data_IF_713299764801
#
_entry.id   IF_713299764801
#
_cell.length_a   1.000
_cell.length_b   1.000
_cell.length_c   1.000
_cell.angle_alpha   90.00
_cell.angle_beta   90.00
_cell.angle_gamma   90.00
#
_symmetry.space_group_name_H-M   'P 1'
#
loop_
_entity.id
_entity.type
_entity.pdbx_description
1 polymer ?
#
# COMPACT_ATOMS: atom_id res chain seq x y z
N UNK A 1 13.22 -22.24 27.85
CA UNK A 1 14.01 -21.30 28.06
C UNK A 1 14.16 -20.82 26.66
N UNK A 2 13.23 -19.81 26.09
CA UNK A 2 13.81 -19.50 24.99
C UNK A 2 14.82 -18.22 24.95
N UNK A 3 15.79 -18.51 24.13
CA UNK A 3 16.71 -17.60 23.98
C UNK A 3 16.44 -16.45 22.83
N UNK A 4 15.74 -15.38 23.51
CA UNK A 4 15.98 -14.11 22.43
C UNK A 4 17.42 -13.28 22.42
N UNK A 5 17.85 -13.52 21.14
CA UNK A 5 18.83 -12.76 20.55
C UNK A 5 18.29 -11.53 19.94
N UNK A 6 18.72 -10.33 20.39
CA UNK A 6 18.12 -9.35 19.84
C UNK A 6 19.44 -8.04 18.99
N UNK A 7 18.83 -8.43 17.40
CA UNK A 7 20.04 -7.68 16.79
C UNK A 7 19.77 -6.48 17.06
N UNK A 8 21.47 -5.56 17.21
CA UNK A 8 21.00 -4.14 17.01
C UNK A 8 22.27 -4.04 16.57
N UNK A 9 21.97 -3.00 14.99
CA UNK A 9 22.81 -1.99 14.51
C UNK A 9 22.30 -0.50 14.97
N UNK A 10 22.71 0.42 14.94
CA UNK A 10 22.47 1.90 15.07
C UNK A 10 21.98 2.25 14.07
N UNK A 11 22.01 2.15 12.81
CA UNK A 11 20.78 2.70 11.80
C UNK A 11 19.76 1.52 11.38
N UNK A 12 18.92 1.92 10.87
CA UNK A 12 18.29 0.81 10.29
C UNK A 12 18.45 0.74 8.42
N UNK A 13 19.21 -0.73 8.38
CA UNK A 13 19.76 -0.90 6.46
C UNK A 13 18.31 -0.76 6.12
N UNK A 14 18.22 -0.82 4.66
CA UNK A 14 16.98 -0.79 3.75
C UNK A 14 17.67 -1.29 2.81
N UNK A 15 17.29 -2.80 2.25
CA UNK A 15 18.27 -3.43 1.00
C UNK A 15 17.34 -3.08 -0.41
N UNK A 16 16.16 -2.38 -0.52
CA UNK A 16 15.33 -1.85 -1.62
C UNK A 16 14.37 -0.79 -1.26
N UNK A 17 14.16 0.28 -1.65
CA UNK A 17 13.36 1.23 -1.74
C UNK A 17 12.67 0.96 -3.61
N UNK A 18 11.35 0.80 -3.54
CA UNK A 18 10.92 0.96 -4.64
C UNK A 18 9.64 2.15 -4.45
N UNK A 19 9.26 2.70 -5.99
CA UNK A 19 7.97 3.52 -5.81
C UNK A 19 7.12 3.28 -6.80
N UNK A 20 6.16 3.18 -6.51
CA UNK A 20 5.18 3.16 -7.87
C UNK A 20 4.22 4.54 -7.88
N UNK A 21 4.09 5.09 -9.19
CA UNK A 21 3.18 6.03 -9.27
C UNK A 21 1.60 5.79 -9.73
N UNK A 22 0.79 6.97 -9.84
CA UNK A 22 -0.26 6.85 -10.74
C UNK A 22 -0.94 5.76 -10.40
N UNK A 23 -0.96 5.09 -9.29
CA UNK A 23 -2.52 3.68 -8.31
C UNK A 23 -3.55 4.64 -8.11
N UNK A 24 -4.50 3.98 -7.83
CA UNK A 24 -5.44 3.97 -7.51
C UNK A 24 -6.23 3.41 -6.13
N UNK A 25 -6.26 4.37 -5.03
CA UNK A 25 -6.82 3.65 -4.04
C UNK A 25 -8.27 3.53 -3.45
N UNK A 26 -9.01 2.21 -3.66
CA UNK A 26 -9.68 2.11 -2.83
C UNK A 26 -9.94 1.71 -1.79
N UNK A 27 -11.37 2.09 -0.80
CA UNK A 27 -11.83 2.46 0.38
C UNK A 27 -12.77 1.86 0.65
N UNK A 28 -13.15 1.06 1.32
CA UNK A 28 -14.78 0.20 1.39
C UNK A 28 -14.66 -0.30 2.51
N UNK A 29 -15.74 0.91 3.18
CA UNK A 29 -16.16 0.34 4.55
C UNK A 29 -17.51 -0.38 4.44
N UNK A 30 -17.93 -1.22 5.73
CA UNK A 30 -18.76 -1.98 5.78
C UNK A 30 -18.81 -2.95 6.95
N UNK A 31 -20.12 -3.39 7.60
CA UNK A 31 -20.27 -3.95 9.11
C UNK A 31 -20.01 -5.43 8.52
N UNK A 32 -19.79 -6.16 9.32
CA UNK A 32 -18.72 -7.30 8.95
C UNK A 32 -19.39 -8.68 8.76
N UNK A 33 -21.01 -7.94 8.71
CA UNK A 33 -22.18 -9.04 8.10
C UNK A 33 -22.17 -9.22 6.49
N UNK A 34 -21.32 -8.23 6.39
CA UNK A 34 -21.47 -8.54 4.91
C UNK A 34 -20.33 -8.79 3.95
N UNK A 35 -19.41 -9.10 5.25
CA UNK A 35 -18.32 -9.97 4.59
C UNK A 35 -18.40 -10.93 3.21
N UNK A 36 -19.65 -11.78 3.19
CA UNK A 36 -19.52 -12.73 2.18
C UNK A 36 -19.84 -12.07 0.97
N UNK A 37 -20.49 -10.71 0.87
CA UNK A 37 -20.59 -10.18 -0.20
C UNK A 37 -19.25 -9.38 -0.87
N UNK A 38 -18.40 -8.66 0.16
CA UNK A 38 -17.76 -7.85 -0.30
C UNK A 38 -16.14 -8.45 -0.94
N UNK A 39 -16.58 -10.31 -0.49
CA UNK A 39 -15.40 -11.20 -0.48
C UNK A 39 -15.79 -11.93 -1.73
N UNK A 40 -17.20 -11.86 -2.42
CA UNK A 40 -17.68 -12.42 -4.29
C UNK A 40 -17.28 -10.84 -4.68
N UNK A 41 -17.48 -9.59 -4.11
CA UNK A 41 -16.76 -8.69 -5.07
C UNK A 41 -15.29 -8.83 -5.78
N UNK A 42 -14.44 -9.24 -4.17
CA UNK A 42 -13.06 -9.54 -4.57
C UNK A 42 -12.78 -10.46 -5.60
N UNK A 43 -13.80 -11.13 -5.83
CA UNK A 43 -13.32 -12.65 -6.24
C UNK A 43 -14.06 -11.80 -7.90
N UNK A 44 -14.60 -11.46 -8.24
CA UNK A 44 -15.22 -10.50 -9.41
C UNK A 44 -14.20 -9.71 -9.95
N UNK A 45 -13.20 -9.04 -9.13
CA UNK A 45 -12.31 -7.97 -9.97
C UNK A 45 -11.28 -8.81 -10.11
N UNK A 46 -10.72 -10.29 -9.30
CA UNK A 46 -9.38 -11.28 -9.79
C UNK A 46 -10.29 -11.84 -11.00
N UNK A 47 -11.30 -12.18 -11.66
CA UNK A 47 -11.84 -12.65 -12.84
C UNK A 47 -11.53 -11.76 -13.93
N UNK A 48 -11.95 -10.31 -13.36
CA UNK A 48 -11.49 -9.35 -14.58
C UNK A 48 -10.25 -9.24 -14.60
N UNK A 49 -8.89 -9.93 -13.92
CA UNK A 49 -7.40 -10.24 -14.06
C UNK A 49 -7.02 -9.10 -13.52
N UNK A 50 -7.67 -8.32 -12.40
CA UNK A 50 -7.41 -6.94 -11.52
C UNK A 50 -6.02 -7.52 -10.60
N UNK A 51 -4.86 -6.95 -10.77
CA UNK A 51 -3.75 -6.58 -9.69
C UNK A 51 -3.39 -5.46 -8.77
N UNK A 52 -3.91 -6.60 -7.21
CA UNK A 52 -3.55 -5.64 -6.42
C UNK A 52 -1.97 -5.41 -5.80
N UNK A 53 -1.64 -4.01 -5.59
CA UNK A 53 -0.25 -3.77 -5.25
C UNK A 53 -0.48 -3.93 -3.41
N UNK A 54 -1.47 -3.73 -2.87
CA UNK A 54 -1.75 -4.10 -1.37
C UNK A 54 -3.12 -3.79 -0.63
N UNK A 55 -3.45 -4.73 -0.28
CA UNK A 55 -4.69 -5.09 0.52
C UNK A 55 -4.13 -4.64 1.77
N UNK A 56 -5.05 -3.63 2.14
CA UNK A 56 -5.58 -3.60 4.15
C UNK A 56 -6.73 -4.11 4.49
N UNK A 57 -7.15 -4.72 5.90
CA UNK A 57 -7.89 -4.89 6.13
C UNK A 57 -8.00 -4.68 7.94
N UNK A 58 -9.06 -3.87 8.01
CA UNK A 58 -9.05 -3.31 9.51
C UNK A 58 -10.09 -3.24 10.14
N UNK A 59 -10.57 -4.16 11.55
CA UNK A 59 -12.33 -3.25 12.07
C UNK A 59 -11.99 -2.37 13.20
N UNK A 60 -12.98 -1.76 12.86
CA UNK A 60 -13.00 -0.71 13.90
C UNK A 60 -13.68 -0.92 15.26
N UNK A 61 -13.30 -0.08 15.83
CA UNK A 61 -13.96 -0.55 17.51
C UNK A 61 -15.87 -0.47 17.43
N UNK A 62 -16.35 -0.01 16.16
CA UNK A 62 -18.02 0.19 15.70
C UNK A 62 -18.03 -1.65 15.30
N UNK A 63 -17.36 -2.62 15.39
CA UNK A 63 -17.55 -3.68 14.50
C UNK A 63 -17.26 -3.23 12.71
N UNK A 64 -17.43 -1.99 12.05
CA UNK A 64 -16.94 -1.79 10.77
C UNK A 64 -15.86 -2.80 10.25
N UNK A 65 -15.66 -3.17 8.96
CA UNK A 65 -14.75 -3.82 8.32
C UNK A 65 -14.08 -2.45 7.35
N UNK A 66 -12.74 -1.52 7.44
CA UNK A 66 -12.10 -0.76 6.57
C UNK A 66 -11.26 -1.95 5.58
N UNK A 67 -11.45 -1.90 4.76
CA UNK A 67 -10.83 -3.08 3.57
C UNK A 67 -10.18 -1.80 2.59
N UNK A 68 -9.00 -1.65 2.16
CA UNK A 68 -8.39 -0.94 1.47
C UNK A 68 -7.74 -1.82 0.31
N UNK A 69 -7.79 -1.51 -1.01
CA UNK A 69 -6.87 -1.99 -2.04
C UNK A 69 -6.49 -0.81 -2.66
N UNK A 70 -5.15 -1.04 -3.48
CA UNK A 70 -4.67 -0.31 -3.57
C UNK A 70 -4.12 -0.91 -5.45
N UNK A 71 -4.44 -0.61 -6.32
CA UNK A 71 -4.35 -0.93 -8.13
C UNK A 71 -3.60 -0.28 -8.70
N UNK A 72 -3.16 -1.00 -9.71
CA UNK A 72 -2.48 -0.33 -10.90
C UNK A 72 -3.49 -0.25 -11.54
N UNK A 73 -3.90 0.88 -12.30
CA UNK A 73 -4.59 1.28 -13.44
C UNK A 73 -4.16 0.19 -14.72
N UNK A 74 -4.90 0.20 -15.31
CA UNK A 74 -4.39 -0.58 -16.91
C UNK A 74 -5.94 -0.25 -17.55
N UNK A 75 -5.75 -1.34 -18.74
CA UNK A 75 -6.67 -0.88 -19.93
C UNK A 75 -8.21 -1.36 -18.99
N UNK A 76 -8.37 -2.24 -18.05
CA UNK A 76 -9.55 -2.21 -17.59
C UNK A 76 -9.86 -1.56 -16.38
N UNK A 77 -9.13 -0.47 -16.07
CA UNK A 77 -9.69 0.22 -14.86
C UNK A 77 -11.12 0.58 -14.95
N UNK A 78 -11.93 1.01 -16.30
CA UNK A 78 -12.82 1.32 -16.61
C UNK A 78 -13.54 0.42 -16.03
N UNK A 79 -13.29 -0.84 -16.15
CA UNK A 79 -14.63 -2.22 -15.80
C UNK A 79 -14.22 -2.36 -14.48
N UNK A 80 -12.81 -2.45 -13.60
CA UNK A 80 -12.98 -2.16 -12.33
C UNK A 80 -13.80 -1.71 -11.44
N UNK A 81 -13.45 -0.15 -11.97
CA UNK A 81 -14.48 1.02 -11.21
C UNK A 81 -15.86 0.44 -11.69
N UNK A 82 -16.25 -0.34 -12.26
CA UNK A 82 -18.05 -0.48 -12.46
C UNK A 82 -18.17 -1.77 -11.56
N UNK A 83 -17.22 -2.70 -11.95
CA UNK A 83 -17.49 -3.88 -10.29
C UNK A 83 -17.46 -3.35 -8.54
N UNK A 84 -16.73 -2.48 -8.27
CA UNK A 84 -16.71 -2.04 -7.46
C UNK A 84 -17.99 -0.62 -7.00
N UNK A 85 -18.57 -0.19 -8.14
CA UNK A 85 -19.55 1.11 -7.82
C UNK A 85 -20.62 0.11 -7.78
N UNK A 86 -21.01 -0.96 -8.50
CA UNK A 86 -21.83 -1.93 -8.31
C UNK A 86 -22.19 -2.61 -7.40
N UNK A 87 -20.94 -3.05 -7.21
CA UNK A 87 -21.07 -3.27 -4.77
C UNK A 87 -21.47 -2.65 -4.11
N UNK A 88 -21.26 -1.35 -4.28
CA UNK A 88 -21.81 -0.38 -3.06
C UNK A 88 -23.48 0.08 -3.25
N UNK A 89 -23.70 0.60 -4.63
CA UNK A 89 -25.15 0.90 -5.19
C UNK A 89 -26.03 -0.42 -5.21
N UNK A 90 -25.90 -1.74 -4.71
CA UNK A 90 -26.36 -2.67 -4.60
C UNK A 90 -27.51 -2.77 -3.09
N UNK A 91 -27.72 -1.88 -2.68
CA UNK A 91 -28.75 -0.96 -1.27
C UNK A 91 -27.91 -2.02 -0.09
N UNK A 92 -27.04 -1.97 0.09
CA UNK A 92 -26.20 -2.46 1.26
C UNK A 92 -25.37 -1.59 1.89
N UNK A 93 -25.36 -1.25 3.39
CA UNK A 93 -24.75 -0.25 3.83
C UNK A 93 -23.20 -0.34 3.56
N UNK A 94 -22.64 0.24 3.09
CA UNK A 94 -21.20 0.26 2.80
C UNK A 94 -20.55 1.66 2.48
N UNK A 95 -20.09 2.05 2.24
CA UNK A 95 -19.09 3.43 1.61
C UNK A 95 -17.89 3.00 0.91
N UNK A 96 -18.16 3.60 -0.36
CA UNK A 96 -17.16 3.49 -1.21
C UNK A 96 -16.26 4.48 -1.67
N UNK A 97 -14.77 4.84 -0.67
CA UNK A 97 -14.32 6.36 -1.37
C UNK A 97 -13.30 5.56 -2.41
N UNK A 98 -13.01 6.44 -3.69
CA UNK A 98 -12.14 6.16 -4.83
C UNK A 98 -10.85 7.75 -4.12
N UNK A 99 -9.89 6.98 -4.37
CA UNK A 99 -8.51 8.42 -4.43
C UNK A 99 -7.48 7.85 -5.42
N UNK A 100 -7.54 8.49 -6.18
CA UNK A 100 -6.62 8.61 -7.77
C UNK A 100 -6.21 9.44 -8.45
N UNK A 101 -5.00 9.96 -8.96
CA UNK A 101 -4.36 8.86 -8.35
C UNK A 101 -3.34 9.04 -7.14
N UNK A 102 -2.55 8.02 -6.77
CA UNK A 102 -1.87 8.33 -5.21
C UNK A 102 -0.65 7.36 -5.84
N UNK A 103 0.40 7.71 -5.00
CA UNK A 103 2.27 6.61 -4.87
C UNK A 103 1.66 5.73 -3.74
N UNK A 104 3.14 4.71 -4.03
CA UNK A 104 3.27 3.65 -3.37
C UNK A 104 4.66 4.08 -3.22
N UNK A 105 5.31 4.04 -1.25
CA UNK A 105 6.50 3.84 -1.08
C UNK A 105 6.28 2.32 -0.43
N UNK A 106 7.40 1.58 -1.39
CA UNK A 106 7.58 -0.34 -0.74
C UNK A 106 9.14 0.24 -0.60
N UNK A 107 9.51 -0.32 1.11
CA UNK A 107 10.58 -0.92 1.63
C UNK A 107 10.84 -1.90 2.36
N UNK A 108 12.06 -2.40 2.01
CA UNK A 108 12.43 -4.08 1.96
C UNK A 108 14.03 -4.26 3.09
N UNK A 109 13.89 -4.28 4.33
CA UNK A 109 14.89 -4.76 5.02
C UNK A 109 14.69 -6.20 5.71
N UNK A 110 15.73 -6.88 5.75
CA UNK A 110 15.86 -8.25 6.33
C UNK A 110 15.45 -8.13 7.65
N UNK A 111 15.80 -7.09 8.60
CA UNK A 111 16.02 -6.79 10.05
C UNK A 111 14.67 -6.44 10.80
N UNK A 112 13.95 -6.06 9.88
CA UNK A 112 12.31 -5.26 10.13
C UNK A 112 11.73 -5.82 10.94
N UNK A 113 11.59 -7.26 10.83
CA UNK A 113 10.73 -8.04 12.50
C UNK A 113 11.66 -7.89 13.58
N UNK A 114 12.80 -8.06 13.44
CA UNK A 114 13.60 -8.34 14.38
C UNK A 114 13.69 -7.14 15.43
N UNK A 115 13.38 -5.50 15.03
CA UNK A 115 13.43 -4.39 15.25
C UNK A 115 11.86 -3.98 16.32
N UNK A 116 12.32 -3.37 17.16
CA UNK A 116 10.95 -2.64 17.76
C UNK A 116 11.08 -1.45 17.17
N UNK A 117 9.57 -0.72 16.90
CA UNK A 117 9.91 1.02 16.70
C UNK A 117 10.36 1.23 15.25
N UNK A 118 9.97 -0.38 14.10
CA UNK A 118 10.31 0.16 12.96
C UNK A 118 9.00 0.79 11.95
N UNK A 119 7.80 0.71 12.43
CA UNK A 119 6.75 1.33 11.89
C UNK A 119 7.00 2.79 12.31
N UNK A 120 7.30 3.33 13.37
CA UNK A 120 7.58 4.59 14.12
C UNK A 120 8.16 5.53 13.14
N UNK A 121 9.80 4.90 12.80
CA UNK A 121 10.77 5.19 12.18
C UNK A 121 10.63 5.51 10.86
N UNK A 122 9.64 4.87 10.01
CA UNK A 122 9.16 4.57 8.98
C UNK A 122 7.89 6.42 9.18
N UNK A 123 6.65 6.22 9.72
CA UNK A 123 5.77 7.28 9.67
C UNK A 123 6.27 8.45 10.29
N UNK A 124 6.96 8.33 11.41
CA UNK A 124 7.55 9.88 11.75
C UNK A 124 8.47 11.02 11.04
N UNK A 125 8.80 10.44 9.92
CA UNK A 125 9.57 11.50 9.32
C UNK A 125 8.90 11.78 8.13
N UNK A 126 7.53 11.06 7.63
CA UNK A 126 6.54 12.07 6.93
C UNK A 126 5.83 12.53 7.68
N UNK A 127 5.05 12.54 8.98
CA UNK A 127 4.17 12.88 9.21
C UNK A 127 5.14 14.79 9.64
N UNK A 128 6.28 14.36 9.91
CA UNK A 128 7.13 15.89 10.64
C UNK A 128 7.00 16.71 9.05
N UNK A 129 7.31 15.85 7.71
CA UNK A 129 7.56 16.55 6.38
C UNK A 129 5.95 16.81 6.14
N UNK A 130 4.81 16.68 6.67
CA UNK A 130 3.29 16.82 6.59
C UNK A 130 3.13 16.58 5.09
N UNK A 131 3.48 15.07 5.06
CA UNK A 131 3.46 14.45 4.15
C UNK A 131 2.03 13.21 4.54
N UNK A 132 0.64 13.38 3.81
CA UNK A 132 -0.41 12.40 4.72
C UNK A 132 0.17 11.25 4.03
N UNK A 133 -0.22 10.17 5.08
CA UNK A 133 -0.36 8.65 4.96
C UNK A 133 -1.54 8.47 4.59
N UNK A 134 -2.03 7.79 3.69
CA UNK A 134 -3.59 7.42 3.06
C UNK A 134 -3.67 5.72 3.07
N UNK A 135 -2.61 5.24 3.37
CA UNK A 135 -2.53 3.85 3.41
C UNK A 135 -1.44 2.85 4.19
N UNK A 136 -1.07 2.60 4.94
CA UNK A 136 0.47 1.55 5.05
C UNK A 136 -0.29 0.16 5.43
N UNK A 137 0.71 -0.59 5.59
CA UNK A 137 1.07 -2.02 5.88
C UNK A 137 2.30 -2.31 5.79
N UNK A 138 2.29 -3.43 6.74
CA UNK A 138 3.54 -4.24 6.94
C UNK A 138 3.23 -5.70 7.05
N UNK A 139 4.34 -5.95 6.46
CA UNK A 139 4.97 -7.67 6.57
C UNK A 139 6.68 -8.13 7.45
N UNK A 140 6.50 -9.17 7.88
CA UNK A 140 7.74 -9.36 8.24
C UNK A 140 9.24 -8.46 7.84
N UNK A 141 9.36 -8.21 6.69
CA UNK A 141 10.77 -7.67 5.95
C UNK A 141 10.21 -6.30 5.11
N UNK A 142 8.72 -6.16 5.35
CA UNK A 142 8.48 -5.11 4.79
C UNK A 142 7.70 -3.98 4.99
N UNK A 143 8.09 -2.93 4.53
CA UNK A 143 6.75 -1.87 4.55
C UNK A 143 5.96 -0.69 3.48
N UNK A 144 4.93 -1.21 3.64
CA UNK A 144 4.21 0.00 2.32
C UNK A 144 3.81 1.01 3.11
N UNK A 145 3.80 1.90 2.17
CA UNK A 145 3.79 3.47 2.45
C UNK A 145 2.88 4.41 1.53
N UNK A 146 1.02 4.26 1.30
CA UNK A 146 0.63 5.06 -0.17
C UNK A 146 0.60 6.49 0.73
N UNK A 147 0.78 7.30 -0.39
CA UNK A 147 1.11 9.05 0.00
C UNK A 147 0.50 9.58 -1.33
N UNK A 148 0.06 10.87 -1.18
CA UNK A 148 -0.93 11.22 -2.52
C UNK A 148 0.08 11.43 -3.91
N UNK A 149 -0.49 11.78 -4.89
CA UNK A 149 0.42 11.42 -6.21
C UNK A 149 1.26 12.99 -5.97
N UNK A 150 3.07 12.35 -6.36
CA UNK A 150 3.60 13.04 -6.41
C UNK A 150 4.27 13.03 -5.30
N UNK A 151 4.32 12.77 -4.09
CA UNK A 151 4.77 12.66 -3.00
C UNK A 151 5.89 11.73 -2.92
N UNK A 152 5.66 10.67 -3.20
CA UNK A 152 6.72 9.29 -3.24
C UNK A 152 8.18 9.54 -3.30
N UNK A 153 8.62 10.94 -3.87
CA UNK A 153 10.03 11.26 -4.17
C UNK A 153 10.16 12.02 -2.70
N UNK A 154 9.48 12.49 -2.14
CA UNK A 154 9.68 13.42 -1.11
C UNK A 154 9.11 12.80 -0.14
N UNK A 155 8.73 11.60 0.08
CA UNK A 155 8.53 10.52 1.20
C UNK A 155 10.11 9.74 1.44
N UNK A 156 10.50 9.29 0.36
CA UNK A 156 12.11 8.58 -0.19
C UNK A 156 12.88 9.50 0.32
N UNK A 157 12.91 10.17 0.45
CA UNK A 157 13.90 11.42 0.75
C UNK A 157 13.96 12.03 2.25
N UNK A 158 12.59 11.87 3.03
CA UNK A 158 11.76 12.44 4.26
C UNK A 158 12.83 10.65 4.79
N UNK A 159 12.54 9.62 4.40
CA UNK A 159 13.37 8.37 5.33
C UNK A 159 14.54 8.55 5.10
N UNK A 160 15.17 9.12 4.08
CA UNK A 160 16.94 8.58 4.17
C UNK A 160 17.11 9.46 5.36
N UNK A 161 16.35 9.87 6.04
CA UNK A 161 17.07 10.88 7.46
C UNK A 161 17.29 9.77 8.57
N UNK A 162 16.12 8.46 8.50
CA UNK A 162 16.05 7.45 9.33
C UNK A 162 16.47 6.37 9.16
N UNK A 163 16.58 6.02 7.67
CA UNK A 163 16.77 4.62 7.11
C UNK A 163 18.43 4.99 6.54
N UNK A 164 18.99 3.94 6.03
CA UNK A 164 20.51 3.64 5.40
C UNK A 164 19.42 3.02 4.59
N UNK A 165 19.60 4.05 3.01
CA UNK A 165 18.85 3.37 2.06
C UNK A 165 19.99 2.91 0.93
N UNK A 166 20.33 2.34 0.54
CA UNK A 166 21.57 1.48 -0.42
C UNK A 166 20.80 1.80 -1.62
N UNK A 167 21.91 2.44 -2.51
CA UNK A 167 21.30 2.66 -3.42
C UNK A 167 20.83 1.85 -4.90
N UNK A 168 20.41 0.89 -4.76
CA UNK A 168 20.00 -0.36 -5.86
C UNK A 168 18.95 0.04 -6.69
N UNK A 169 19.23 1.17 -7.11
CA UNK A 169 18.55 1.40 -8.88
C UNK A 169 17.01 1.33 -8.61
N UNK A 170 16.02 2.76 -8.71
CA UNK A 170 14.89 2.65 -8.96
C UNK A 170 14.86 2.15 -10.42
N UNK A 171 14.50 0.76 -10.91
CA UNK A 171 13.48 0.65 -11.85
C UNK A 171 12.27 1.51 -11.85
N UNK A 172 12.36 2.66 -13.11
CA UNK A 172 10.94 3.02 -13.72
C UNK A 172 10.33 1.52 -14.50
N UNK A 173 9.18 1.37 -14.35
CA UNK A 173 8.93 0.50 -14.85
C UNK A 173 8.16 1.36 -15.65
N UNK A 174 8.42 1.82 -16.75
CA UNK A 174 7.95 2.55 -17.59
C UNK A 174 7.93 1.65 -19.41
N UNK A 175 7.02 1.43 -20.42
CA UNK A 175 6.48 0.64 -21.26
C UNK A 175 7.26 0.51 -21.98
N UNK A 176 6.85 -0.44 -23.09
CA UNK A 176 7.31 -1.07 -24.12
C UNK A 176 7.75 -0.38 -25.42
N UNK A 177 8.73 -0.93 -25.61
CA UNK A 177 9.10 -0.68 -27.30
C UNK A 177 8.63 0.34 -28.50
N UNK A 178 9.15 0.34 -29.38
CA UNK A 178 9.26 0.91 -30.72
C UNK A 178 10.40 -0.18 -31.49
N UNK A 179 10.62 -1.14 -32.26
CA UNK A 179 11.53 -1.44 -33.23
C UNK A 179 11.03 -0.86 -34.51
N UNK A 180 12.03 0.11 -34.90
CA UNK A 180 12.46 0.11 -36.32
C UNK A 180 13.37 0.28 -36.76
N UNK A 181 14.73 -0.69 -37.48
CA UNK A 181 14.46 -0.75 -38.64
C UNK A 181 15.59 -1.71 -38.88
#
# INVERSE_FOLDING_TARGET
METIAVYWEPKIRVYGVSTFAGLSLYTLIFPAGQLAHWGGLIASLAEAGTGFRLVNQQVQATGEIILQLLLQPDERHREIGRIIAGGCENGRAGICRLQSPVDLVYMHGPHFQDRYGIAEAAITPLTKAEIPLLAAGCTGTSIYLVVPEGCAGKAVACLGATFVLDGGGGRRSGGADDDEK
#
